data_IF_546543196759
#
_entry.id   IF_546543196759
#
_cell.length_a   1.000
_cell.length_b   1.000
_cell.length_c   1.000
_cell.angle_alpha   90.00
_cell.angle_beta   90.00
_cell.angle_gamma   90.00
#
_symmetry.space_group_name_H-M   'P 1'
#
loop_
_entity.id
_entity.type
_entity.pdbx_description
1 polymer ?
#
# COMPACT_ATOMS: atom_id res chain seq x y z
N UNK A 1 13.14 -15.67 -8.23
CA UNK A 1 11.73 -15.53 -8.46
C UNK A 1 10.66 -14.73 -7.45
N UNK A 2 10.59 -13.64 -8.06
CA UNK A 2 9.27 -13.15 -7.33
C UNK A 2 8.31 -14.08 -6.60
N UNK A 3 7.99 -13.70 -5.41
CA UNK A 3 6.98 -14.75 -4.73
C UNK A 3 5.83 -14.16 -5.12
N UNK A 4 5.02 -15.33 -6.23
CA UNK A 4 3.85 -15.05 -7.00
C UNK A 4 2.51 -14.84 -5.49
N UNK A 5 2.60 -15.45 -4.63
CA UNK A 5 2.02 -14.94 -3.06
C UNK A 5 1.85 -14.02 -2.83
N UNK A 6 3.21 -12.72 -2.83
CA UNK A 6 3.63 -11.99 -1.80
C UNK A 6 3.11 -11.03 -3.04
N UNK A 7 3.18 -10.58 -4.05
CA UNK A 7 2.97 -9.66 -4.98
C UNK A 7 1.25 -10.03 -5.16
N UNK A 8 0.57 -11.04 -5.26
CA UNK A 8 -1.24 -11.41 -5.23
C UNK A 8 -1.92 -10.40 -3.98
N UNK A 9 -1.06 -10.48 -2.97
CA UNK A 9 -1.58 -9.72 -1.17
C UNK A 9 -1.18 -8.48 -1.96
N UNK A 10 -0.05 -8.19 -2.20
CA UNK A 10 0.20 -6.29 -2.61
C UNK A 10 -1.09 -5.96 -3.30
N UNK A 11 -1.27 -6.86 -4.71
CA UNK A 11 -2.23 -6.27 -5.07
C UNK A 11 -3.66 -6.32 -4.68
N UNK A 12 -4.01 -7.41 -4.35
CA UNK A 12 -5.24 -7.69 -3.53
C UNK A 12 -5.52 -6.23 -2.33
N UNK A 13 -4.27 -5.91 -1.77
CA UNK A 13 -4.23 -4.81 -0.62
C UNK A 13 -4.46 -3.46 -1.46
N UNK A 14 -3.97 -3.73 -2.61
CA UNK A 14 -4.12 -2.06 -3.17
C UNK A 14 -5.27 -1.91 -3.95
N UNK A 15 -5.94 -3.26 -4.04
CA UNK A 15 -6.93 -2.87 -4.74
C UNK A 15 -8.44 -2.66 -4.22
N UNK A 16 -8.20 -3.18 -2.44
CA UNK A 16 -9.20 -2.95 -1.49
C UNK A 16 -9.25 -1.51 -1.34
N UNK A 17 -8.05 -0.88 -1.17
CA UNK A 17 -8.06 0.78 -0.99
C UNK A 17 -8.91 1.28 -2.27
N UNK A 18 -8.47 1.25 -3.19
CA UNK A 18 -9.00 1.35 -4.63
C UNK A 18 -10.25 1.62 -4.67
N UNK A 19 -11.29 0.73 -4.31
CA UNK A 19 -12.19 0.62 -3.97
C UNK A 19 -13.21 1.42 -2.78
N UNK A 20 -12.31 1.27 -1.96
CA UNK A 20 -12.87 2.00 -0.76
C UNK A 20 -12.75 3.83 -0.78
N UNK A 21 -11.38 4.07 -1.45
CA UNK A 21 -10.81 5.52 -2.13
C UNK A 21 -10.56 6.12 -3.64
N UNK A 22 -12.15 6.33 -3.88
CA UNK A 22 -12.45 7.28 -5.17
C UNK A 22 -10.89 7.92 -5.67
N UNK A 23 -10.47 8.15 -4.73
CA UNK A 23 -9.08 9.21 -4.96
C UNK A 23 -7.50 9.33 -5.21
N UNK A 24 -7.86 7.88 -4.91
CA UNK A 24 -6.32 6.95 -4.54
C UNK A 24 -5.98 7.36 -6.27
N UNK A 25 -4.78 7.89 -6.12
CA UNK A 25 -3.96 8.57 -7.90
C UNK A 25 -2.86 6.82 -8.29
N UNK A 26 -1.87 6.60 -7.04
CA UNK A 26 -1.09 5.54 -7.64
C UNK A 26 -0.59 5.16 -6.24
N UNK A 27 0.20 3.64 -6.11
CA UNK A 27 0.68 2.99 -5.00
C UNK A 27 2.07 3.13 -5.90
N UNK A 28 2.32 2.33 -4.91
CA UNK A 28 4.44 3.09 -4.93
C UNK A 28 5.07 2.09 -4.14
N UNK A 29 5.27 0.55 -4.29
CA UNK A 29 6.11 -0.67 -3.59
C UNK A 29 7.03 0.17 -3.42
N UNK A 30 8.18 0.27 -2.39
CA UNK A 30 9.17 0.46 -1.49
C UNK A 30 10.22 -0.63 -0.79
N UNK A 31 11.44 -0.15 -0.29
CA UNK A 31 11.82 -0.99 1.14
C UNK A 31 12.31 -2.30 0.12
N UNK A 32 12.74 -3.14 1.03
CA UNK A 32 13.76 -4.11 0.83
C UNK A 32 13.00 -5.43 -0.53
N UNK A 33 11.78 -5.30 -0.13
CA UNK A 33 11.27 -5.85 -1.28
C UNK A 33 11.03 -5.28 -2.52
N UNK A 34 10.78 -4.08 -2.87
CA UNK A 34 11.18 -3.47 -4.19
C UNK A 34 12.57 -3.82 -5.13
N UNK A 35 13.47 -3.44 -3.65
CA UNK A 35 14.70 -3.84 -4.06
C UNK A 35 15.58 -5.17 -4.40
N UNK A 36 14.22 -6.28 -4.28
CA UNK A 36 15.09 -8.23 -4.04
C UNK A 36 15.77 -8.00 -2.82
N UNK A 37 15.92 -7.45 -2.02
CA UNK A 37 16.81 -7.78 -1.18
C UNK A 37 16.06 -8.19 0.34
N UNK A 38 14.62 -8.84 -0.13
CA UNK A 38 13.76 -8.95 1.06
C UNK A 38 14.24 -10.28 1.79
N UNK A 39 13.93 -10.51 3.41
CA UNK A 39 14.59 -11.72 3.85
C UNK A 39 13.05 -12.20 4.08
N UNK A 40 12.99 -13.83 4.47
CA UNK A 40 11.78 -14.39 4.87
C UNK A 40 10.42 -13.49 5.71
N UNK A 41 11.11 -12.60 6.31
CA UNK A 41 10.59 -12.02 7.95
C UNK A 41 10.27 -10.34 7.50
N UNK A 42 11.04 -9.97 6.20
CA UNK A 42 10.66 -8.85 5.78
C UNK A 42 9.01 -8.19 5.23
N UNK A 43 9.48 -6.89 5.90
CA UNK A 43 7.80 -6.36 5.67
C UNK A 43 7.16 -6.04 4.25
N UNK A 44 6.97 -5.04 4.20
CA UNK A 44 6.20 -4.69 3.16
C UNK A 44 6.35 -3.35 2.91
N UNK A 45 6.87 -2.27 2.63
CA UNK A 45 6.34 -1.31 2.25
C UNK A 45 5.77 -0.31 0.83
N UNK A 46 4.56 0.12 1.14
CA UNK A 46 3.71 0.61 0.46
C UNK A 46 3.56 2.35 0.64
N UNK A 47 3.99 3.31 -0.72
CA UNK A 47 3.41 4.67 -0.23
C UNK A 47 1.98 4.75 -1.36
N UNK A 48 0.72 5.23 -0.43
CA UNK A 48 -0.08 5.43 -1.24
C UNK A 48 -0.15 7.25 -1.44
N UNK A 49 -0.21 7.50 -2.97
CA UNK A 49 -1.06 9.12 -3.44
C UNK A 49 -2.20 8.93 -3.72
N UNK A 50 -2.68 10.28 -3.09
CA UNK A 50 -4.67 10.32 -2.37
C UNK A 50 -4.29 11.59 -2.65
N UNK A 51 -5.42 12.55 -3.29
CA UNK A 51 -5.23 13.56 -3.93
C UNK A 51 -6.63 14.23 -2.87
N UNK A 52 -7.19 15.55 -3.09
CA UNK A 52 -8.01 16.41 -2.46
C UNK A 52 -8.94 15.75 -0.80
N UNK A 53 -7.39 14.83 -0.09
CA UNK A 53 -7.77 15.24 1.76
C UNK A 53 -8.10 16.21 2.19
N UNK A 54 -8.60 16.97 3.22
CA UNK A 54 -8.85 17.68 4.02
C UNK A 54 -8.13 17.19 4.92
N UNK A 55 -7.24 17.49 6.16
CA UNK A 55 -6.79 17.42 7.23
C UNK A 55 -7.61 16.61 8.45
N UNK A 56 -8.46 16.50 8.35
CA UNK A 56 -9.66 15.45 9.18
C UNK A 56 -9.51 14.32 8.77
N UNK A 57 -9.77 14.42 7.30
CA UNK A 57 -9.49 12.83 6.30
C UNK A 57 -8.13 12.28 6.35
N UNK A 58 -7.70 13.41 6.38
CA UNK A 58 -6.34 12.71 6.36
C UNK A 58 -5.42 11.74 7.33
N UNK A 59 -6.01 11.93 8.68
CA UNK A 59 -6.13 11.62 10.04
C UNK A 59 -6.76 10.59 10.19
N UNK A 60 -8.52 10.64 9.96
CA UNK A 60 -8.87 9.08 9.46
C UNK A 60 -8.36 8.42 8.76
N UNK A 61 -7.90 8.46 7.55
CA UNK A 61 -7.45 7.58 6.61
C UNK A 61 -6.11 6.86 7.66
N UNK A 62 -5.36 7.64 7.39
CA UNK A 62 -4.09 6.93 8.38
C UNK A 62 -4.29 6.31 9.45
N UNK A 63 -5.40 6.44 10.13
CA UNK A 63 -6.21 5.35 10.96
C UNK A 63 -6.35 4.11 10.72
N UNK A 64 -7.59 4.68 9.47
CA UNK A 64 -8.29 3.39 9.22
C UNK A 64 -7.13 2.12 8.42
N UNK A 65 -5.99 2.80 7.85
CA UNK A 65 -4.68 2.26 7.07
C UNK A 65 -4.17 1.48 8.21
N UNK A 66 -3.97 1.58 9.68
CA UNK A 66 -3.25 0.74 10.53
C UNK A 66 -4.20 -0.15 11.38
N UNK A 67 -5.74 -0.22 11.10
CA UNK A 67 -6.18 -1.54 11.49
C UNK A 67 -6.55 -2.25 10.47
#
# INVERSE_FOLDING_TARGET
MKDKGTNKIISDYISLIAKQNNQLIKAYLFGSYAKQTDRPDSDIDIALIISDLSDDEKFDLQVQLML
#
